data_IF_377347963336
#
_entry.id   IF_377347963336
#
_cell.length_a   1.000
_cell.length_b   1.000
_cell.length_c   1.000
_cell.angle_alpha   90.00
_cell.angle_beta   90.00
_cell.angle_gamma   90.00
#
_symmetry.space_group_name_H-M   'P 1'
#
loop_
_entity.id
_entity.type
_entity.pdbx_description
1 polymer ?
#
# COMPACT_ATOMS: atom_id res chain seq x y z
N UNK A 1 15.52 -40.24 22.89
CA UNK A 1 14.02 -39.63 23.63
C UNK A 1 13.22 -39.91 22.77
N UNK A 2 12.12 -40.82 22.82
CA UNK A 2 11.16 -40.65 21.88
C UNK A 2 9.76 -39.56 22.02
N UNK A 3 9.66 -38.64 22.08
CA UNK A 3 9.03 -37.13 22.76
C UNK A 3 7.64 -38.10 22.24
N UNK A 4 6.66 -38.71 23.12
CA UNK A 4 5.25 -39.32 23.18
C UNK A 4 4.68 -37.75 23.20
N UNK A 5 4.33 -37.23 22.11
CA UNK A 5 3.27 -35.57 21.94
C UNK A 5 2.00 -36.30 22.43
N UNK A 6 1.09 -36.34 22.98
CA UNK A 6 -0.34 -36.23 22.79
C UNK A 6 -0.51 -35.89 21.74
N UNK A 7 -1.59 -36.31 20.69
CA UNK A 7 -2.37 -36.16 19.81
C UNK A 7 -2.48 -34.56 19.35
N UNK A 8 -2.73 -33.86 20.51
CA UNK A 8 -2.96 -32.57 20.25
C UNK A 8 -1.86 -31.67 19.77
N UNK A 9 -0.61 -31.52 20.50
CA UNK A 9 0.71 -31.35 20.23
C UNK A 9 0.90 -31.77 18.93
N UNK A 10 0.55 -33.01 18.33
CA UNK A 10 1.55 -33.66 17.08
C UNK A 10 0.85 -33.01 16.30
N UNK A 11 -0.62 -32.51 16.11
CA UNK A 11 -1.76 -31.91 15.17
C UNK A 11 -0.82 -30.50 15.19
N UNK A 12 -0.73 -29.65 16.16
CA UNK A 12 0.10 -28.23 16.07
C UNK A 12 1.27 -28.23 15.60
N UNK A 13 2.48 -29.09 16.03
CA UNK A 13 3.85 -29.24 15.44
C UNK A 13 3.51 -29.55 13.36
N UNK A 14 2.59 -30.60 13.32
CA UNK A 14 2.48 -30.50 11.61
C UNK A 14 1.95 -28.98 10.78
N UNK A 15 1.13 -28.79 11.59
CA UNK A 15 0.30 -26.97 11.53
C UNK A 15 1.37 -26.20 10.84
N UNK A 16 2.62 -26.14 12.22
CA UNK A 16 3.32 -25.33 12.55
C UNK A 16 4.69 -25.59 10.98
N UNK A 17 4.78 -26.61 11.01
CA UNK A 17 5.57 -26.96 9.83
C UNK A 17 4.99 -26.61 7.90
N UNK A 18 3.83 -27.04 8.32
CA UNK A 18 2.89 -26.10 7.06
C UNK A 18 3.28 -25.03 7.14
N UNK A 19 2.54 -24.14 8.06
CA UNK A 19 2.77 -22.69 7.67
C UNK A 19 3.77 -22.01 7.88
N UNK A 20 5.27 -22.76 8.75
CA UNK A 20 6.10 -22.43 8.63
C UNK A 20 7.00 -22.44 6.63
N UNK A 21 6.61 -23.51 5.90
CA UNK A 21 6.74 -23.71 4.91
C UNK A 21 6.16 -23.07 3.80
N UNK A 22 4.85 -22.69 3.82
CA UNK A 22 4.08 -21.86 3.28
C UNK A 22 4.94 -20.01 3.25
N UNK A 23 4.90 -20.26 5.07
CA UNK A 23 5.55 -18.52 4.74
C UNK A 23 7.29 -18.73 4.31
N UNK A 24 8.06 -19.57 3.98
CA UNK A 24 9.22 -19.80 3.28
C UNK A 24 8.62 -19.43 1.81
N UNK A 25 7.80 -20.20 1.38
CA UNK A 25 7.33 -20.16 -0.43
C UNK A 25 6.73 -19.06 -0.53
N UNK A 26 6.26 -17.54 0.34
CA UNK A 26 6.05 -16.40 0.29
C UNK A 26 7.51 -15.53 -0.23
N UNK A 27 8.09 -16.24 0.18
CA UNK A 27 9.80 -14.52 -0.28
C UNK A 27 9.84 -15.12 -2.00
N UNK A 28 9.24 -16.02 -2.53
CA UNK A 28 9.48 -15.99 -3.93
C UNK A 28 8.54 -14.77 -4.57
N UNK A 29 6.95 -14.09 -3.67
CA UNK A 29 6.25 -13.62 -4.64
C UNK A 29 6.39 -12.36 -4.46
N UNK A 30 7.23 -11.61 -4.53
CA UNK A 30 8.22 -10.26 -4.91
C UNK A 30 8.38 -10.27 -6.46
N UNK A 31 8.91 -11.48 -7.00
CA UNK A 31 10.09 -11.62 -7.73
C UNK A 31 9.38 -12.39 -9.12
N UNK A 32 7.67 -13.17 -9.04
CA UNK A 32 7.15 -13.66 -9.63
C UNK A 32 6.11 -12.62 -10.07
N UNK A 33 6.14 -12.23 -11.65
CA UNK A 33 5.37 -11.21 -12.22
C UNK A 33 4.41 -11.95 -12.43
N UNK A 34 2.87 -11.59 -11.71
CA UNK A 34 1.77 -11.36 -12.12
C UNK A 34 1.12 -12.05 -13.23
N UNK A 35 1.75 -11.14 -14.44
CA UNK A 35 1.24 -11.75 -15.91
C UNK A 35 2.02 -13.13 -16.28
N UNK A 36 2.82 -13.73 -15.72
CA UNK A 36 3.08 -15.22 -15.68
C UNK A 36 2.59 -16.19 -14.64
N UNK A 37 2.56 -15.65 -13.45
CA UNK A 37 2.22 -16.55 -12.44
C UNK A 37 0.67 -16.07 -11.69
N UNK A 38 -0.18 -15.84 -12.03
CA UNK A 38 -1.17 -14.60 -11.26
C UNK A 38 -1.81 -15.33 -10.39
N UNK A 39 -2.10 -16.55 -10.02
CA UNK A 39 -2.27 -17.09 -8.86
C UNK A 39 -1.28 -17.31 -7.81
N UNK A 40 -0.25 -17.44 -8.53
CA UNK A 40 0.56 -17.52 -6.86
C UNK A 40 1.04 -16.27 -6.52
N UNK A 41 0.79 -15.12 -7.12
CA UNK A 41 0.70 -13.65 -7.03
C UNK A 41 -0.19 -13.05 -5.87
N UNK A 42 -1.39 -14.49 -5.35
CA UNK A 42 -2.62 -13.81 -4.55
C UNK A 42 -1.76 -14.10 -3.02
N UNK A 43 -0.69 -14.97 -3.48
CA UNK A 43 -0.04 -15.31 -1.62
C UNK A 43 0.59 -13.72 -1.09
N UNK A 44 1.00 -12.80 -2.09
CA UNK A 44 1.27 -11.23 -1.35
C UNK A 44 0.09 -10.71 -0.29
N UNK A 45 -1.02 -11.09 -0.70
CA UNK A 45 -2.45 -11.26 0.64
C UNK A 45 -1.74 -11.79 1.38
N UNK A 46 -1.56 -12.88 1.65
CA UNK A 46 -1.11 -13.89 3.13
C UNK A 46 -0.07 -13.72 4.03
N UNK A 47 0.86 -13.38 3.33
CA UNK A 47 2.10 -13.09 3.82
C UNK A 47 1.94 -12.47 5.59
N UNK A 48 1.04 -11.38 5.54
CA UNK A 48 1.09 -10.65 6.80
C UNK A 48 0.68 -11.86 7.33
N UNK A 49 -1.05 -12.54 7.78
CA UNK A 49 -1.61 -13.50 7.96
C UNK A 49 -0.49 -15.06 8.69
N UNK A 50 0.36 -15.20 7.57
CA UNK A 50 1.77 -16.14 7.74
C UNK A 50 2.51 -15.94 9.33
N UNK A 51 3.23 -14.46 8.30
CA UNK A 51 4.29 -14.26 10.32
C UNK A 51 2.97 -14.07 10.97
N UNK A 52 2.15 -13.79 11.00
CA UNK A 52 1.14 -13.57 12.85
C UNK A 52 1.28 -15.30 13.31
N UNK A 53 0.58 -16.29 12.37
CA UNK A 53 0.25 -17.17 12.67
C UNK A 53 1.85 -17.88 13.18
N UNK A 54 3.20 -17.72 12.53
CA UNK A 54 4.32 -18.27 12.91
C UNK A 54 4.51 -17.72 14.07
N UNK A 55 4.25 -16.38 14.69
CA UNK A 55 4.70 -15.62 16.03
C UNK A 55 4.17 -16.79 16.74
N UNK A 56 2.54 -17.07 16.92
CA UNK A 56 1.31 -17.22 18.24
C UNK A 56 2.05 -19.41 17.72
N UNK A 57 2.64 -19.88 16.81
CA UNK A 57 3.54 -21.15 16.84
C UNK A 57 4.44 -21.01 17.71
N UNK A 58 5.33 -19.68 17.57
CA UNK A 58 6.56 -19.83 18.40
C UNK A 58 6.25 -19.40 19.85
N UNK A 59 5.58 -18.37 20.16
CA UNK A 59 5.07 -18.09 21.52
C UNK A 59 4.44 -19.79 22.31
N UNK A 60 3.52 -20.21 21.30
CA UNK A 60 2.73 -21.67 21.96
C UNK A 60 3.87 -22.53 22.28
N UNK A 61 4.91 -22.97 21.89
CA UNK A 61 5.94 -23.96 21.69
C UNK A 61 7.38 -23.11 22.80
N UNK A 62 7.28 -21.90 22.89
CA UNK A 62 8.28 -21.56 23.99
C UNK A 62 7.86 -21.60 25.28
N UNK A 63 6.15 -21.33 25.67
CA UNK A 63 5.84 -21.85 26.76
C UNK A 63 5.36 -23.03 27.23
N UNK A 64 5.72 -23.79 26.26
CA UNK A 64 6.05 -25.55 26.28
C UNK A 64 6.96 -25.86 26.43
N UNK A 65 7.97 -24.72 26.58
CA UNK A 65 10.12 -25.19 26.84
C UNK A 65 10.16 -26.05 25.98
N UNK A 66 9.71 -26.00 24.40
CA UNK A 66 9.71 -27.08 23.27
C UNK A 66 10.92 -25.83 21.97
N UNK A 67 11.82 -27.58 21.58
CA UNK A 67 13.04 -26.46 20.35
C UNK A 67 12.46 -26.33 19.26
N UNK A 68 10.90 -27.13 19.30
CA UNK A 68 9.55 -26.75 18.29
C UNK A 68 9.81 -24.97 18.05
N UNK A 69 10.11 -24.17 19.11
CA UNK A 69 9.91 -23.36 18.67
C UNK A 69 10.52 -22.06 17.67
N UNK A 70 11.93 -22.79 17.87
CA UNK A 70 13.25 -22.98 16.97
C UNK A 70 12.51 -22.66 15.17
N UNK A 71 11.40 -23.43 14.67
CA UNK A 71 11.00 -23.43 13.37
C UNK A 71 10.40 -22.01 12.98
N UNK A 72 9.44 -21.72 13.91
CA UNK A 72 8.46 -20.41 13.78
C UNK A 72 9.22 -19.01 13.85
N UNK A 73 10.49 -19.26 15.30
CA UNK A 73 11.68 -18.03 15.61
C UNK A 73 12.23 -17.78 13.96
N UNK A 74 12.95 -18.43 13.38
CA UNK A 74 13.94 -18.90 12.21
C UNK A 74 13.20 -18.01 11.34
N UNK A 75 11.97 -18.74 10.89
CA UNK A 75 11.26 -18.34 9.87
C UNK A 75 10.37 -16.72 10.06
N UNK A 76 10.21 -16.45 11.25
CA UNK A 76 9.63 -14.65 11.31
C UNK A 76 11.22 -13.83 11.39
N UNK A 77 12.45 -14.48 11.54
CA UNK A 77 13.76 -13.71 11.28
C UNK A 77 14.24 -13.73 10.17
N UNK A 78 13.89 -14.85 9.46
CA UNK A 78 14.21 -14.54 8.10
C UNK A 78 13.33 -13.94 7.17
N UNK A 79 11.71 -13.67 7.83
CA UNK A 79 10.71 -12.74 6.93
C UNK A 79 11.25 -11.32 7.89
N UNK A 80 11.44 -11.33 8.87
CA UNK A 80 12.36 -10.22 8.82
C UNK A 80 13.37 -9.37 8.10
N UNK A 81 14.30 -10.48 7.79
CA UNK A 81 15.59 -10.14 7.02
C UNK A 81 14.79 -9.87 5.08
N UNK A 82 14.10 -10.72 4.78
CA UNK A 82 13.55 -10.48 3.69
C UNK A 82 13.02 -9.23 3.21
N UNK A 83 11.67 -9.37 4.01
CA UNK A 83 10.77 -7.97 3.68
C UNK A 83 11.07 -6.76 4.29
N UNK A 84 11.98 -6.32 5.12
CA UNK A 84 12.73 -5.42 6.20
C UNK A 84 10.84 -5.58 7.26
N UNK A 85 11.45 -4.56 8.12
CA UNK A 85 10.29 -4.78 9.11
C UNK A 85 8.55 -4.32 8.91
N UNK A 86 7.81 -5.29 9.46
CA UNK A 86 6.49 -4.96 9.65
C UNK A 86 5.87 -4.80 10.34
N UNK A 87 6.69 -3.97 11.43
CA UNK A 87 5.86 -3.09 13.03
C UNK A 87 7.19 -2.31 12.79
N UNK A 88 6.73 -0.91 13.15
CA UNK A 88 7.36 0.28 13.08
C UNK A 88 6.43 0.77 14.34
N UNK A 89 7.48 0.67 15.45
CA UNK A 89 7.59 1.35 16.60
C UNK A 89 7.56 2.45 16.49
N UNK A 90 6.73 3.67 16.35
CA UNK A 90 7.17 5.02 16.56
C UNK A 90 7.73 5.58 17.71
N UNK A 91 9.14 5.74 17.44
CA UNK A 91 9.82 6.59 18.72
C UNK A 91 9.54 8.03 18.02
N UNK A 92 8.91 8.87 18.97
CA UNK A 92 9.12 10.26 18.38
C UNK A 92 10.58 10.45 18.41
N UNK A 93 11.47 10.29 17.31
CA UNK A 93 12.91 10.86 17.31
C UNK A 93 12.51 12.79 17.20
N UNK A 94 13.40 13.76 17.73
CA UNK A 94 12.87 15.09 17.80
C UNK A 94 13.28 15.22 15.81
N UNK A 95 11.80 15.60 15.92
CA UNK A 95 12.76 16.50 14.13
C UNK A 95 13.29 17.23 14.37
N UNK A 96 14.41 16.88 13.35
CA UNK A 96 15.88 17.79 12.94
C UNK A 96 15.42 18.55 11.68
N UNK A 97 15.23 20.00 12.22
CA UNK A 97 14.35 20.83 11.09
C UNK A 97 15.61 20.90 10.53
N UNK A 98 16.06 20.18 9.63
CA UNK A 98 17.42 20.83 8.61
C UNK A 98 16.61 21.72 7.38
N UNK A 99 17.15 22.95 6.78
CA UNK A 99 16.42 24.16 6.01
C UNK A 99 16.31 23.23 4.55
N UNK A 100 16.98 21.96 4.74
CA UNK A 100 16.47 21.03 3.08
C UNK A 100 15.40 20.41 3.30
N UNK A 101 14.96 20.07 4.77
CA UNK A 101 13.52 19.12 4.37
C UNK A 101 12.69 18.85 3.28
N UNK A 102 11.95 18.06 3.34
CA UNK A 102 10.81 18.11 2.26
C UNK A 102 9.89 17.05 2.97
N UNK A 103 8.68 18.19 3.40
CA UNK A 103 7.67 17.12 4.07
C UNK A 103 6.37 16.85 2.96
N UNK A 104 6.36 15.30 2.72
CA UNK A 104 5.50 14.98 1.57
C UNK A 104 3.94 14.14 2.44
N UNK A 105 2.83 14.69 2.05
CA UNK A 105 1.88 14.08 2.99
C UNK A 105 0.69 13.16 1.76
N UNK A 106 0.65 12.19 1.77
CA UNK A 106 0.14 11.27 0.85
C UNK A 106 -0.94 10.15 1.41
N UNK A 107 -2.37 9.92 0.80
CA UNK A 107 -3.76 9.54 1.31
C UNK A 107 -4.39 9.90 0.46
N UNK A 108 -5.20 8.69 0.20
CA UNK A 108 -6.74 8.45 -0.53
C UNK A 108 -7.80 9.03 0.28
N UNK A 109 -8.24 10.29 -0.03
CA UNK A 109 -8.89 11.13 0.45
C UNK A 109 -10.66 10.58 0.18
N UNK A 110 -11.04 9.30 -0.55
CA UNK A 110 -12.20 8.59 -0.66
C UNK A 110 -13.17 9.26 -1.11
N UNK A 111 -13.24 10.36 -1.96
CA UNK A 111 -13.83 11.39 -2.48
C UNK A 111 -14.23 12.12 -1.17
N UNK A 112 -13.85 11.86 -0.19
CA UNK A 112 -14.29 13.33 0.99
C UNK A 112 -15.60 12.73 1.35
N UNK A 113 -15.90 11.30 1.29
CA UNK A 113 -17.13 10.82 1.89
C UNK A 113 -18.02 11.35 1.17
N UNK A 114 -17.97 11.73 -0.43
CA UNK A 114 -18.96 12.12 -1.37
C UNK A 114 -20.08 10.96 -1.73
N UNK A 115 -19.87 10.10 -1.25
CA UNK A 115 -21.44 8.82 -1.20
C UNK A 115 -21.96 8.93 0.05
N UNK A 116 -21.63 9.01 1.13
CA UNK A 116 -22.02 9.40 2.40
C UNK A 116 -23.06 10.05 3.17
N UNK A 117 -23.62 9.96 4.42
CA UNK A 117 -24.46 11.12 4.59
C UNK A 117 -24.25 11.98 4.42
N UNK A 118 -25.31 13.28 4.55
CA UNK A 118 -24.20 15.08 4.37
C UNK A 118 -23.92 15.21 5.79
N UNK A 119 -24.11 14.44 6.89
CA UNK A 119 -23.89 14.46 8.21
C UNK A 119 -22.16 14.43 8.40
N UNK A 120 -21.97 12.70 7.59
CA UNK A 120 -20.31 12.55 7.66
C UNK A 120 -19.36 13.65 7.04
N UNK A 121 -20.31 13.83 5.88
CA UNK A 121 -19.63 14.85 5.13
C UNK A 121 -19.10 16.59 6.00
N UNK A 122 -20.27 16.83 6.62
CA UNK A 122 -20.16 18.20 7.22
C UNK A 122 -18.75 18.59 8.04
N UNK A 123 -18.02 17.85 8.51
CA UNK A 123 -16.95 17.86 9.61
C UNK A 123 -15.78 17.50 8.56
N UNK A 124 -15.45 16.76 7.15
CA UNK A 124 -14.38 17.03 6.76
C UNK A 124 -13.86 18.13 6.45
N UNK A 125 -14.17 19.33 5.71
CA UNK A 125 -13.51 20.14 5.52
C UNK A 125 -12.73 21.37 7.25
N UNK A 126 -13.29 20.86 7.89
CA UNK A 126 -12.64 21.52 9.00
C UNK A 126 -11.93 20.39 9.73
N UNK A 127 -12.12 19.05 9.79
CA UNK A 127 -11.18 17.91 10.32
C UNK A 127 -9.57 17.97 9.04
N UNK A 128 -9.98 18.71 7.46
CA UNK A 128 -8.92 18.35 6.95
C UNK A 128 -7.95 19.65 6.78
N UNK A 129 -8.84 21.19 7.16
CA UNK A 129 -8.12 22.56 7.55
C UNK A 129 -7.17 22.33 8.28
N UNK A 130 -7.91 21.49 9.77
CA UNK A 130 -6.98 21.24 11.10
C UNK A 130 -5.50 20.72 11.12
N UNK A 131 -5.94 19.45 10.32
CA UNK A 131 -4.69 18.41 10.18
C UNK A 131 -3.95 19.00 9.13
N UNK A 132 -4.16 19.28 7.84
CA UNK A 132 -2.87 20.38 7.05
C UNK A 132 -2.24 21.48 8.06
N UNK A 133 -2.79 22.49 8.93
CA UNK A 133 -2.66 23.38 9.91
C UNK A 133 -1.77 22.71 10.81
N UNK A 134 -1.75 21.41 11.48
CA UNK A 134 -1.25 21.00 12.19
C UNK A 134 0.26 20.10 11.59
N UNK A 135 0.28 19.91 10.49
CA UNK A 135 0.59 19.21 9.84
C UNK A 135 1.98 19.43 8.62
N UNK A 136 1.69 20.77 8.90
CA UNK A 136 1.94 21.86 7.19
C UNK A 136 2.98 21.37 6.23
N UNK A 137 2.63 20.03 5.56
CA UNK A 137 3.28 19.61 4.33
C UNK A 137 3.87 20.84 3.75
N UNK A 138 4.45 20.52 2.80
CA UNK A 138 5.43 20.78 1.80
C UNK A 138 4.55 20.53 0.48
N UNK A 139 3.94 19.18 0.15
CA UNK A 139 3.51 18.85 -0.84
C UNK A 139 2.70 17.97 -0.45
N UNK A 140 1.60 17.67 -1.11
CA UNK A 140 0.25 16.93 -0.95
C UNK A 140 -0.17 15.86 -2.19
N UNK A 141 0.14 14.43 -1.88
CA UNK A 141 -0.75 13.49 -3.21
C UNK A 141 -2.15 13.00 -2.51
N UNK A 142 -3.17 13.58 -3.19
CA UNK A 142 -4.38 13.03 -3.01
C UNK A 142 -4.87 12.45 -4.39
N UNK A 143 -5.60 11.04 -3.87
CA UNK A 143 -5.75 10.19 -4.68
C UNK A 143 -7.79 9.94 -4.10
N UNK A 144 -8.54 9.73 -4.98
CA UNK A 144 -9.65 9.50 -4.78
C UNK A 144 -9.89 11.51 -4.35
N UNK A 145 -9.92 12.30 -5.60
CA UNK A 145 -9.95 13.62 -5.35
C UNK A 145 -11.20 14.41 -5.54
N UNK A 146 -12.10 15.09 -4.88
CA UNK A 146 -13.27 15.58 -5.54
C UNK A 146 -13.56 16.64 -5.56
N UNK A 147 -13.31 17.52 -6.13
CA UNK A 147 -13.05 19.00 -6.63
C UNK A 147 -14.29 19.89 -5.81
N UNK A 148 -15.83 19.00 -5.67
CA UNK A 148 -17.15 19.59 -5.20
C UNK A 148 -16.56 20.10 -3.77
N UNK A 149 -15.81 19.60 -3.10
CA UNK A 149 -15.51 19.84 -1.62
C UNK A 149 -14.81 21.26 -1.23
N UNK A 150 -15.69 22.08 -0.66
CA UNK A 150 -14.90 22.88 0.30
C UNK A 150 -13.88 23.29 0.80
N UNK A 151 -12.53 22.81 0.53
CA UNK A 151 -11.30 22.53 1.73
C UNK A 151 -10.17 23.86 1.11
N UNK A 152 -9.84 24.39 2.15
CA UNK A 152 -8.90 25.14 1.94
C UNK A 152 -7.35 24.78 1.48
N UNK A 153 -6.84 25.10 0.10
CA UNK A 153 -5.56 24.78 -0.04
C UNK A 153 -4.72 26.20 -0.41
N UNK A 154 -4.81 27.36 0.18
CA UNK A 154 -4.86 28.35 -0.19
C UNK A 154 -3.45 28.47 0.36
N UNK A 155 -2.83 27.86 0.75
CA UNK A 155 -1.25 27.76 1.17
C UNK A 155 -0.30 26.73 0.19
N UNK A 156 -1.30 26.65 -0.83
CA UNK A 156 -0.35 25.22 -1.41
C UNK A 156 -0.75 26.52 -2.89
N UNK A 157 0.17 27.47 -3.74
CA UNK A 157 -0.17 28.09 -5.08
C UNK A 157 -0.46 27.33 -6.21
N UNK A 158 0.87 26.35 -6.12
CA UNK A 158 0.96 25.04 -7.31
C UNK A 158 0.11 24.06 -7.19
N UNK A 159 -0.71 23.73 -7.97
CA UNK A 159 -1.35 22.46 -8.18
C UNK A 159 -1.15 21.25 -9.47
N UNK A 160 -1.61 20.45 -9.30
CA UNK A 160 -1.70 19.66 -10.11
C UNK A 160 -3.05 18.81 -10.35
N UNK A 161 -4.00 18.53 -11.13
CA UNK A 161 -4.87 18.11 -10.66
C UNK A 161 -5.83 17.49 -12.18
N UNK A 162 -6.20 16.10 -11.96
CA UNK A 162 -6.29 15.48 -13.29
C UNK A 162 -7.81 14.95 -12.46
N UNK A 163 -8.51 14.63 -13.41
CA UNK A 163 -9.97 13.66 -13.22
C UNK A 163 -10.39 12.91 -14.90
N UNK A 164 -10.16 11.56 -14.35
CA UNK A 164 -10.30 10.85 -15.55
C UNK A 164 -11.74 10.37 -15.84
N UNK A 165 -12.24 10.43 -17.13
CA UNK A 165 -13.27 10.84 -18.17
C UNK A 165 -14.22 11.89 -17.28
N UNK A 166 -14.18 12.78 -17.10
CA UNK A 166 -14.55 14.18 -16.82
C UNK A 166 -15.29 13.87 -15.28
N UNK A 167 -15.53 12.47 -14.83
CA UNK A 167 -15.68 11.94 -13.19
C UNK A 167 -15.35 12.98 -11.90
N UNK A 168 -15.87 13.10 -11.13
CA UNK A 168 -15.49 13.89 -9.31
C UNK A 168 -14.24 12.99 -8.81
N UNK A 169 -13.92 11.60 -9.77
CA UNK A 169 -13.12 11.30 -9.11
C UNK A 169 -11.28 11.64 -9.83
N UNK A 170 -10.81 12.05 -9.40
CA UNK A 170 -9.26 12.64 -9.68
C UNK A 170 -7.78 12.18 -8.64
N UNK A 171 -7.44 13.26 -9.39
CA UNK A 171 -5.91 12.93 -8.55
C UNK A 171 -5.37 14.22 -8.08
N UNK A 172 -4.76 14.50 -7.36
CA UNK A 172 -4.31 16.00 -7.08
C UNK A 172 -2.78 16.03 -6.19
N UNK A 173 -1.81 16.69 -7.13
CA UNK A 173 -0.79 17.38 -6.44
C UNK A 173 -0.80 18.36 -6.13
N UNK A 174 -1.03 19.22 -4.89
CA UNK A 174 -1.27 20.46 -4.60
C UNK A 174 0.75 20.83 -3.89
N UNK A 175 1.34 21.64 -3.86
CA UNK A 175 2.58 22.02 -4.05
C UNK A 175 2.81 23.47 -3.33
N UNK A 176 3.54 23.86 -2.21
CA UNK A 176 4.38 25.45 -2.33
C UNK A 176 5.11 25.69 -3.08
N UNK A 177 5.93 24.81 -3.44
CA UNK A 177 7.03 25.10 -4.72
C UNK A 177 6.67 24.84 -5.97
N UNK A 178 6.82 25.53 -7.23
CA UNK A 178 6.49 25.47 -8.55
C UNK A 178 6.59 23.97 -9.53
N UNK A 179 5.73 23.24 -10.09
CA UNK A 179 5.66 22.53 -10.57
C UNK A 179 5.25 22.39 -11.98
N UNK A 180 6.42 21.32 -12.52
CA UNK A 180 6.54 21.76 -13.97
C UNK A 180 6.83 20.20 -14.43
N UNK A 181 6.72 19.92 -16.01
CA UNK A 181 6.64 18.57 -16.58
C UNK A 181 5.65 17.65 -15.96
N UNK A 182 4.76 18.09 -16.13
CA UNK A 182 3.17 17.11 -15.33
C UNK A 182 2.95 16.32 -16.38
N UNK A 183 2.40 15.06 -16.12
CA UNK A 183 1.84 14.11 -16.60
C UNK A 183 1.23 13.11 -16.16
N UNK A 184 0.56 12.41 -17.18
CA UNK A 184 -0.72 11.25 -16.69
C UNK A 184 -1.12 10.48 -17.44
N UNK A 185 -0.92 9.11 -16.27
CA UNK A 185 -0.87 7.72 -17.09
C UNK A 185 -2.81 7.21 -17.04
N UNK A 186 -3.63 7.75 -17.87
CA UNK A 186 -4.62 7.43 -18.45
C UNK A 186 -4.54 5.58 -18.48
N UNK A 187 -4.17 4.85 -17.40
CA UNK A 187 -4.63 3.37 -17.57
C UNK A 187 -5.86 2.77 -18.39
N UNK A 188 -5.63 2.00 -19.25
CA UNK A 188 -6.89 1.49 -20.28
C UNK A 188 -7.74 0.48 -18.85
N UNK A 189 -8.81 0.80 -19.58
CA UNK A 189 -9.71 -0.45 -18.80
C UNK A 189 -10.00 -0.15 -16.97
N UNK A 190 -9.59 1.08 -16.40
CA UNK A 190 -9.06 1.22 -15.15
C UNK A 190 -9.46 2.81 -14.63
N UNK A 191 -10.66 3.09 -13.75
CA UNK A 191 -10.98 4.00 -13.02
C UNK A 191 -9.40 4.91 -12.21
N UNK A 192 -8.90 3.36 -11.62
CA UNK A 192 -7.12 4.32 -10.64
C UNK A 192 -6.70 4.88 -12.59
N UNK A 193 -5.69 5.78 -11.52
CA UNK A 193 -5.10 6.90 -12.42
C UNK A 193 -3.74 7.23 -11.59
N UNK A 194 -2.51 7.33 -12.30
CA UNK A 194 -0.69 8.31 -11.92
C UNK A 194 -0.56 9.68 -12.29
N UNK A 195 -0.58 10.73 -11.23
CA UNK A 195 -0.26 11.72 -12.10
C UNK A 195 1.10 12.32 -11.55
N UNK A 196 1.87 12.63 -12.51
CA UNK A 196 3.79 12.70 -12.09
C UNK A 196 3.44 14.59 -11.95
N UNK A 197 4.50 15.22 -11.41
CA UNK A 197 5.05 16.59 -11.26
C UNK A 197 6.42 16.29 -10.75
N UNK A 198 6.97 17.61 -11.60
CA UNK A 198 8.66 17.50 -11.01
C UNK A 198 8.35 18.93 -10.47
N UNK A 199 8.70 19.18 -9.21
CA UNK A 199 8.48 20.18 -8.07
C UNK A 199 10.22 20.62 -7.89
N UNK A 200 10.49 22.10 -8.06
CA UNK A 200 11.57 22.74 -8.07
C UNK A 200 11.58 23.42 -6.72
N UNK A 201 12.65 22.89 -5.81
CA UNK A 201 12.99 23.55 -4.82
C UNK A 201 14.58 23.84 -4.96
N UNK A 202 14.26 25.13 -4.86
CA UNK A 202 15.49 26.09 -4.51
C UNK A 202 16.50 25.79 -6.48
N UNK A 203 17.49 25.11 -6.19
CA UNK A 203 18.17 24.73 -7.47
C UNK A 203 18.02 22.95 -7.55
N UNK A 204 17.27 21.88 -6.83
CA UNK A 204 16.51 21.04 -7.08
C UNK A 204 15.60 20.65 -7.79
N UNK A 205 15.62 19.61 -8.65
CA UNK A 205 14.20 19.15 -9.28
C UNK A 205 13.92 17.90 -8.56
N UNK A 206 13.09 16.96 -8.35
CA UNK A 206 12.64 16.15 -7.84
C UNK A 206 11.48 15.79 -8.39
N UNK A 207 11.12 14.99 -8.89
CA UNK A 207 9.67 13.91 -9.49
C UNK A 207 9.04 13.27 -8.42
N UNK A 208 8.10 13.71 -8.18
CA UNK A 208 6.96 12.82 -7.65
C UNK A 208 5.66 12.13 -8.34
N UNK A 209 5.49 10.69 -7.76
CA UNK A 209 4.58 10.39 -8.29
C UNK A 209 3.46 10.39 -7.66
N UNK A 210 2.42 10.46 -7.95
CA UNK A 210 1.26 10.44 -6.82
C UNK A 210 0.44 9.21 -8.04
N UNK A 211 0.23 7.74 -7.28
CA UNK A 211 -0.05 7.04 -8.03
C UNK A 211 -1.39 6.44 -6.76
N UNK A 212 -2.43 5.67 -8.04
CA UNK A 212 -3.68 5.05 -7.70
C UNK A 212 -3.88 3.81 -8.18
N UNK A 213 -3.17 3.26 -7.80
CA UNK A 213 -3.18 1.62 -9.11
C UNK A 213 -4.24 0.73 -8.64
N UNK A 214 -4.76 0.16 -9.23
CA UNK A 214 -5.71 -0.78 -9.68
C UNK A 214 -6.52 -1.55 -8.57
N UNK A 215 -7.52 -1.05 -7.81
CA UNK A 215 -8.20 -1.40 -6.69
C UNK A 215 -8.89 -3.18 -7.34
N UNK A 216 -8.61 -3.76 -5.82
CA UNK A 216 -9.45 -4.89 -6.24
C UNK A 216 -11.00 -4.72 -6.31
N UNK A 217 -11.51 -4.14 -6.59
CA UNK A 217 -13.08 -3.59 -6.06
C UNK A 217 -13.73 -4.80 -5.30
N UNK A 218 -13.43 -5.65 -4.58
CA UNK A 218 -14.33 -6.63 -3.28
C UNK A 218 -14.92 -5.70 -2.33
N UNK A 219 -16.21 -5.43 -2.27
CA UNK A 219 -16.73 -5.17 -1.35
C UNK A 219 -16.62 -6.02 -0.16
N UNK A 220 -16.03 -4.88 1.01
CA UNK A 220 -15.55 -5.65 2.67
C UNK A 220 -16.90 -6.03 3.04
N UNK A 221 -17.91 -6.85 3.13
CA UNK A 221 -18.79 -7.38 3.80
C UNK A 221 -19.33 -8.55 3.11
N UNK A 222 -19.20 -8.98 4.31
CA UNK A 222 -18.99 -10.68 5.55
C UNK A 222 -20.54 -11.74 4.07
N UNK A 223 -21.35 -10.55 3.89
CA UNK A 223 -22.67 -11.09 3.02
C UNK A 223 -22.27 -11.32 1.39
N UNK A 224 -21.29 -10.30 1.04
CA UNK A 224 -20.83 -10.73 -0.23
C UNK A 224 -19.44 -11.75 -0.13
N UNK A 225 -18.84 -12.11 0.44
CA UNK A 225 -17.73 -12.80 0.53
C UNK A 225 -18.58 -14.01 0.57
N UNK A 226 -19.92 -14.49 1.21
CA UNK A 226 -20.33 -15.90 1.50
C UNK A 226 -20.91 -16.04 0.42
N UNK A 227 -21.12 -14.98 -0.37
CA UNK A 227 -22.15 -15.37 -1.63
C UNK A 227 -21.92 -15.40 -2.97
N UNK A 228 -20.00 -14.76 -3.22
CA UNK A 228 -19.39 -15.12 -4.15
C UNK A 228 -18.93 -16.19 -4.39
N UNK A 229 -18.76 -16.47 -5.22
CA UNK A 229 -18.24 -18.25 -6.06
C UNK A 229 -16.62 -17.83 -5.86
N UNK A 230 -15.77 -18.36 -4.97
CA UNK A 230 -14.33 -18.64 -4.58
C UNK A 230 -13.70 -18.51 -5.94
N UNK A 231 -13.70 -18.96 -7.06
CA UNK A 231 -13.11 -19.37 -8.28
C UNK A 231 -13.61 -18.22 -8.91
N UNK A 232 -14.59 -17.38 -8.99
CA UNK A 232 -14.88 -16.29 -9.66
C UNK A 232 -14.01 -15.04 -9.00
N UNK A 233 -14.34 -15.29 -7.15
CA UNK A 233 -13.17 -13.92 -6.64
C UNK A 233 -11.95 -14.20 -6.78
N UNK A 234 -11.28 -15.56 -6.99
CA UNK A 234 -9.53 -15.92 -6.98
C UNK A 234 -8.98 -14.99 -8.78
N UNK A 235 -10.33 -15.88 -9.52
CA UNK A 235 -10.05 -15.11 -10.76
C UNK A 235 -9.63 -13.54 -10.69
N UNK A 236 -11.06 -13.03 -10.30
CA UNK A 236 -10.58 -11.49 -10.13
C UNK A 236 -9.81 -10.58 -9.53
N UNK A 237 -9.28 -11.41 -8.48
CA UNK A 237 -8.22 -10.71 -7.45
C UNK A 237 -6.90 -11.11 -8.39
N UNK A 238 -6.47 -12.30 -9.34
CA UNK A 238 -5.16 -12.10 -9.84
C UNK A 238 -5.49 -11.32 -11.14
N UNK A 239 -6.27 -11.42 -11.94
CA UNK A 239 -6.66 -10.51 -13.20
C UNK A 239 -6.31 -8.40 -12.33
N UNK A 240 -6.96 -8.26 -11.22
CA UNK A 240 -6.01 -6.96 -10.98
C UNK A 240 -4.94 -6.96 -10.18
N UNK A 241 -3.99 -7.96 -10.11
CA UNK A 241 -2.80 -7.76 -9.67
C UNK A 241 -1.73 -7.65 -11.29
N UNK A 242 -2.38 -8.34 -12.41
CA UNK A 242 -2.17 -8.67 -13.32
C UNK A 242 -2.00 -7.06 -14.17
N UNK A 243 -3.15 -6.32 -13.92
CA UNK A 243 -3.63 -4.99 -13.84
C UNK A 243 -2.33 -3.84 -13.43
N UNK A 244 -2.33 -4.63 -12.38
CA UNK A 244 -1.77 -3.21 -11.27
C UNK A 244 0.25 -3.71 -11.69
N UNK A 245 0.40 -5.08 -12.05
CA UNK A 245 1.93 -5.28 -13.09
C UNK A 245 2.07 -4.00 -14.06
N UNK A 246 1.19 -4.18 -15.12
CA UNK A 246 0.86 -3.42 -16.06
C UNK A 246 0.89 -1.98 -15.96
N UNK A 247 0.43 -1.82 -14.94
CA UNK A 247 0.49 -0.18 -14.53
C UNK A 247 1.99 0.59 -14.16
N UNK A 248 2.51 -0.59 -13.41
CA UNK A 248 3.52 -0.62 -13.02
C UNK A 248 4.82 -0.39 -14.07
N UNK A 249 4.80 -1.60 -14.52
CA UNK A 249 5.66 -1.38 -15.81
C UNK A 249 6.12 0.05 -16.94
N UNK A 250 4.51 0.43 -16.98
CA UNK A 250 4.38 1.70 -17.77
C UNK A 250 5.16 2.87 -16.80
N UNK A 251 4.70 2.79 -15.45
CA UNK A 251 5.41 3.71 -14.65
C UNK A 251 7.05 3.83 -14.37
N UNK A 252 7.03 2.75 -14.94
CA UNK A 252 8.95 2.29 -14.53
C UNK A 252 9.63 2.70 -15.79
N UNK A 253 8.70 2.26 -17.25
CA UNK A 253 9.40 2.82 -18.35
C UNK A 253 9.18 4.70 -18.29
N UNK A 254 8.35 5.45 -18.22
CA UNK A 254 8.72 6.83 -17.58
C UNK A 254 9.67 6.92 -16.64
N UNK A 255 9.66 6.45 -15.40
CA UNK A 255 10.82 6.73 -14.62
C UNK A 255 12.12 6.89 -14.52
N UNK A 256 12.71 5.69 -16.14
CA UNK A 256 13.83 5.67 -16.48
C UNK A 256 14.38 6.41 -17.28
N UNK A 257 13.17 6.86 -17.83
CA UNK A 257 14.09 8.24 -18.88
C UNK A 257 14.32 9.61 -18.43
N UNK A 258 13.82 9.47 -16.66
CA UNK A 258 14.47 10.66 -15.75
C UNK A 258 15.95 10.54 -15.07
N UNK A 259 16.81 11.38 -15.00
CA UNK A 259 17.87 11.16 -13.99
C UNK A 259 17.81 12.03 -12.70
N UNK A 260 16.55 12.95 -12.49
CA UNK A 260 15.89 13.30 -11.28
C UNK A 260 15.79 12.42 -10.06
N UNK A 261 16.03 12.50 -9.07
CA UNK A 261 15.68 12.37 -7.83
C UNK A 261 13.87 11.77 -8.23
N UNK A 262 14.08 10.52 -7.59
CA UNK A 262 12.36 10.02 -7.44
C UNK A 262 11.77 9.75 -6.34
N UNK A 263 10.66 10.46 -6.14
CA UNK A 263 9.42 10.02 -4.92
C UNK A 263 8.31 9.35 -5.57
N UNK A 264 8.21 8.37 -5.04
CA UNK A 264 7.03 6.97 -5.91
C UNK A 264 5.67 7.06 -4.50
N UNK A 265 4.72 7.78 -4.22
CA UNK A 265 3.41 8.21 -3.56
C UNK A 265 2.56 7.86 -3.65
N UNK A 266 1.39 7.03 -2.95
CA UNK A 266 0.24 6.93 -3.20
C UNK A 266 -0.47 5.25 -2.63
N UNK A 267 -1.54 5.50 -3.23
CA UNK A 267 -2.45 4.39 -2.68
C UNK A 267 -2.19 2.50 -3.88
N UNK A 268 -1.22 2.12 -3.24
CA UNK A 268 -0.80 0.89 -4.37
C UNK A 268 -1.89 -0.22 -4.28
N UNK A 269 -2.83 -0.04 -3.31
CA UNK A 269 -3.98 -0.90 -3.62
C UNK A 269 -3.48 -2.22 -3.34
N UNK A 270 -2.26 -2.57 -3.11
CA UNK A 270 -1.67 -3.95 -2.72
C UNK A 270 -0.89 -3.71 -1.43
N UNK A 271 -0.74 -5.39 -0.53
CA UNK A 271 0.75 -5.48 0.24
C UNK A 271 1.99 -5.17 0.39
N UNK A 272 2.41 -4.86 1.65
CA UNK A 272 4.45 -4.33 0.78
C UNK A 272 4.87 -5.84 0.60
N UNK A 273 4.47 -6.79 0.38
CA UNK A 273 4.72 -7.82 0.03
C UNK A 273 4.68 -8.56 -1.24
N UNK A 274 3.92 -7.25 -2.20
CA UNK A 274 3.66 -7.79 -3.50
C UNK A 274 4.74 -7.21 -4.73
N UNK A 275 4.65 -7.98 -5.63
CA UNK A 275 5.58 -7.83 -6.70
C UNK A 275 5.93 -6.30 -6.92
N UNK A 276 4.34 -5.71 -6.85
CA UNK A 276 4.69 -4.08 -7.50
C UNK A 276 5.11 -2.92 -6.56
N UNK A 277 5.06 -3.43 -5.07
CA UNK A 277 5.78 -2.90 -4.05
C UNK A 277 7.76 -2.86 -4.03
#
# INVERSE_FOLDING_TARGET
>A
MKIKFGFFNWLIYWSNIVVAFLLLFTFLVPYLAPTSFPNLSLLSLVVSPLILINILFCLYWFFKIKSNAFISLIMVVLAYLHFGSFIKLSTKKPVITTQNQLKILSFNVRLFNFYETKESQKNIPKMMDSYLKNEQPDILCLQEFNKNMNINFSEYPHRYIQFKNKNILGHAIYSKYPLINTHTFNFKDSYNNTIVADIIKGKDTIRIYNLHLQSFSILPSMKYLQEVDNEVLRKKVSMRLVKQQNQVDEILQHKNKSDSPVIISGDFNNTAFSYVY
#
